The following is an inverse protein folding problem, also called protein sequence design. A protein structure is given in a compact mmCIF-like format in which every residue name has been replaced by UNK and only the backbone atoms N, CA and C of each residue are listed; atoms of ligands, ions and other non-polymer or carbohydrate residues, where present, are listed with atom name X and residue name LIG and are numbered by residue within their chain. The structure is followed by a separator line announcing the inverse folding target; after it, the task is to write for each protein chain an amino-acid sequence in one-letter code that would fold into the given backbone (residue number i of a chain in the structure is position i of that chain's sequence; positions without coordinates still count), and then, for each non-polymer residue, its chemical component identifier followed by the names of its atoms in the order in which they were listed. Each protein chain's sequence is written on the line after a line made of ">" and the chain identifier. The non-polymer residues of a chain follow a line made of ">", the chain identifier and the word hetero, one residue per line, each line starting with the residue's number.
data_IF_645138941625
#
_entry.id   IF_645138941625
#
_cell.length_a   1.000
_cell.length_b   1.000
_cell.length_c   1.000
_cell.angle_alpha   90.00
_cell.angle_beta   90.00
_cell.angle_gamma   90.00
#
_symmetry.space_group_name_H-M   'P 1'
#
loop_
_entity.id
_entity.type
_entity.pdbx_description
1 polymer ?
#
# COMPACT_ATOMS: atom_id res chain seq x y z
N UNK A 1 43.68 -20.50 -3.66
CA UNK A 1 43.11 -19.83 -4.29
C UNK A 1 41.54 -19.93 -3.96
N UNK A 2 40.77 -18.77 -3.84
CA UNK A 2 39.08 -18.38 -3.88
C UNK A 2 37.89 -19.32 -3.48
N UNK A 3 37.84 -18.61 -2.47
CA UNK A 3 35.86 -18.73 -1.83
C UNK A 3 35.23 -18.30 -2.79
N UNK A 4 33.92 -18.71 -3.01
CA UNK A 4 33.06 -18.78 -3.59
C UNK A 4 31.78 -18.56 -2.42
N UNK A 5 31.39 -17.22 -1.99
CA UNK A 5 30.18 -16.86 -0.73
C UNK A 5 28.80 -17.08 -1.75
N UNK A 6 27.90 -18.11 -1.26
CA UNK A 6 26.57 -17.72 -1.87
C UNK A 6 26.01 -16.29 -2.01
N UNK A 7 25.55 -16.55 -3.46
CA UNK A 7 24.38 -16.08 -3.67
C UNK A 7 23.12 -15.99 -3.30
N UNK A 8 22.73 -15.88 -2.17
CA UNK A 8 21.33 -15.57 -1.70
C UNK A 8 20.75 -14.42 -2.48
N UNK A 9 19.99 -14.83 -3.44
CA UNK A 9 18.92 -14.18 -4.04
C UNK A 9 18.61 -13.18 -3.40
N UNK A 10 18.43 -12.16 -2.73
CA UNK A 10 17.80 -11.02 -1.57
C UNK A 10 16.93 -10.79 -3.14
N UNK A 11 15.83 -11.09 -2.82
CA UNK A 11 14.28 -11.01 -2.97
C UNK A 11 14.34 -9.17 -2.84
N UNK A 12 14.73 -8.28 -2.63
CA UNK A 12 14.77 -7.28 -2.99
C UNK A 12 12.81 -7.13 -3.05
N UNK A 13 11.91 -7.39 -1.70
CA UNK A 13 10.72 -6.84 -1.83
C UNK A 13 11.24 -4.81 -1.40
N UNK A 14 10.77 -4.78 -2.87
CA UNK A 14 10.67 -3.21 -3.12
C UNK A 14 9.75 -3.24 -1.68
N UNK A 15 9.74 -2.70 -0.86
CA UNK A 15 9.12 -1.99 0.27
C UNK A 15 8.36 -0.76 -0.40
N UNK A 16 7.40 -1.36 -0.96
CA UNK A 16 6.33 -0.23 -1.78
C UNK A 16 6.16 0.43 -0.81
N UNK A 17 6.67 1.52 -0.54
CA UNK A 17 6.59 2.58 0.94
C UNK A 17 5.61 3.25 -0.85
N UNK A 18 3.88 2.90 -0.30
CA UNK A 18 3.33 3.70 -0.84
C UNK A 18 3.10 4.88 -0.57
N UNK A 19 3.22 5.87 -1.49
CA UNK A 19 3.30 7.05 -0.71
C UNK A 19 2.03 7.91 -0.83
N UNK A 20 1.74 8.65 0.27
CA UNK A 20 0.70 9.62 0.47
C UNK A 20 -0.60 9.91 -1.23
N UNK A 21 0.25 9.97 -2.47
CA UNK A 21 -0.30 10.01 -3.85
C UNK A 21 -0.60 8.92 -4.37
N UNK A 22 0.06 8.06 -4.12
CA UNK A 22 -0.51 6.54 -5.06
C UNK A 22 -1.44 5.89 -3.99
N UNK A 23 -1.70 6.39 -2.79
CA UNK A 23 -2.99 6.24 -1.76
C UNK A 23 -4.26 6.51 -2.09
N UNK A 24 -4.31 8.00 -2.20
CA UNK A 24 -5.29 8.81 -3.02
C UNK A 24 -5.84 8.20 -4.57
N UNK A 25 -4.55 7.93 -5.47
CA UNK A 25 -5.03 6.77 -6.69
C UNK A 25 -5.86 6.03 -6.42
N UNK A 26 -5.11 5.14 -5.66
CA UNK A 26 -6.10 3.87 -5.39
C UNK A 26 -7.18 3.72 -5.00
N UNK A 27 -7.47 4.77 -3.36
CA UNK A 27 -8.81 5.28 -3.17
C UNK A 27 -9.84 5.61 -4.17
N UNK A 28 -9.18 6.52 -4.86
CA UNK A 28 -10.34 6.98 -6.37
C UNK A 28 -10.52 5.88 -7.31
N UNK A 29 -9.75 5.06 -7.33
CA UNK A 29 -9.80 3.73 -8.22
C UNK A 29 -10.65 2.78 -7.54
N UNK A 30 -10.22 2.31 -6.82
CA UNK A 30 -11.75 1.66 -5.76
C UNK A 30 -13.13 2.02 -6.08
N UNK A 31 -13.07 3.26 -5.68
CA UNK A 31 -14.41 4.10 -5.26
C UNK A 31 -15.12 3.97 -6.96
N UNK A 32 -14.65 4.24 -7.87
CA UNK A 32 -15.24 4.32 -9.17
C UNK A 32 -15.61 2.88 -9.97
N UNK A 33 -14.28 1.78 -8.93
CA UNK A 33 -15.23 0.41 -9.12
C UNK A 33 -16.18 -0.35 -8.97
N UNK A 34 -16.66 0.21 -7.46
CA UNK A 34 -17.72 0.10 -6.59
C UNK A 34 -19.03 0.67 -7.37
N UNK A 35 -19.98 -0.30 -7.58
CA UNK A 35 -21.71 -0.38 -8.06
C UNK A 35 -22.21 0.12 -6.52
N UNK A 36 -22.29 -0.44 -5.56
CA UNK A 36 -23.07 0.66 -4.44
C UNK A 36 -22.35 1.54 -3.89
N UNK A 37 -23.67 1.95 -2.93
CA UNK A 37 -23.37 2.82 -2.30
C UNK A 37 -23.07 2.29 -0.98
N UNK A 38 -23.23 1.67 -0.32
CA UNK A 38 -23.13 1.42 1.12
C UNK A 38 -21.25 0.60 1.09
N UNK A 39 -21.54 -0.05 -0.29
CA UNK A 39 -19.97 -0.69 -0.17
C UNK A 39 -18.79 0.83 -0.68
N UNK A 40 -19.43 1.67 -1.43
CA UNK A 40 -18.69 2.89 -1.50
C UNK A 40 -18.49 3.70 0.08
N UNK A 41 -19.61 3.64 0.63
CA UNK A 41 -19.04 4.80 2.23
C UNK A 41 -18.28 3.54 2.94
N UNK A 42 -18.72 2.38 2.88
CA UNK A 42 -18.07 1.88 3.75
C UNK A 42 -16.41 1.74 3.78
N UNK A 43 -16.04 1.54 2.47
CA UNK A 43 -14.60 1.48 1.53
C UNK A 43 -14.17 3.39 1.87
N UNK A 44 -14.71 4.15 2.06
CA UNK A 44 -14.53 5.57 2.41
C UNK A 44 -13.92 5.43 3.75
N UNK A 45 -14.92 5.42 4.44
CA UNK A 45 -14.60 4.79 6.03
C UNK A 45 -12.85 3.95 6.07
N UNK A 46 -13.09 3.06 5.98
CA UNK A 46 -12.23 2.18 6.00
C UNK A 46 -10.64 2.79 5.69
N UNK A 47 -10.60 3.01 4.38
CA UNK A 47 -9.51 3.69 3.58
C UNK A 47 -9.00 5.41 4.27
N UNK A 48 -9.96 5.78 5.12
CA UNK A 48 -9.64 7.02 5.44
C UNK A 48 -9.10 6.85 7.44
N UNK A 49 -9.40 5.33 7.72
CA UNK A 49 -8.92 5.21 8.93
C UNK A 49 -7.30 4.77 8.62
N UNK A 50 -7.57 3.94 7.47
CA UNK A 50 -5.86 3.32 7.31
C UNK A 50 -5.10 4.14 6.94
N UNK A 51 -5.48 5.32 6.23
CA UNK A 51 -4.44 6.44 6.30
C UNK A 51 -3.99 7.08 7.29
N UNK A 52 -5.02 7.36 7.96
CA UNK A 52 -4.54 8.07 9.66
C UNK A 52 -3.80 7.18 10.16
N UNK A 53 -3.94 5.93 10.62
CA UNK A 53 -3.03 4.72 10.83
C UNK A 53 -1.92 5.44 10.09
N UNK A 54 -1.79 4.58 8.93
CA UNK A 54 -0.07 4.31 8.10
C UNK A 54 0.79 6.05 8.00
N UNK A 55 -0.15 6.84 8.30
CA UNK A 55 0.50 8.60 8.68
C UNK A 55 1.21 8.51 10.02
N UNK A 56 0.32 7.84 11.25
CA UNK A 56 1.36 8.08 12.71
C UNK A 56 2.24 7.01 12.37
N UNK A 57 2.67 6.25 12.22
CA UNK A 57 3.50 5.43 11.97
C UNK A 57 4.97 5.91 11.29
N UNK A 58 5.92 6.07 12.82
CA UNK A 58 7.67 6.54 12.10
C UNK A 58 7.88 5.86 10.84
N UNK A 59 8.36 6.49 9.94
CA UNK A 59 9.07 6.03 8.51
C UNK A 59 10.54 6.39 8.19
#
# INVERSE_FOLDING_TARGET
>A
MKQKPSSKRRRNITKSILRLPDLEHAKAAVLNSLNSVDAKRGYRHAIDEFVDWYCSEPR
#
